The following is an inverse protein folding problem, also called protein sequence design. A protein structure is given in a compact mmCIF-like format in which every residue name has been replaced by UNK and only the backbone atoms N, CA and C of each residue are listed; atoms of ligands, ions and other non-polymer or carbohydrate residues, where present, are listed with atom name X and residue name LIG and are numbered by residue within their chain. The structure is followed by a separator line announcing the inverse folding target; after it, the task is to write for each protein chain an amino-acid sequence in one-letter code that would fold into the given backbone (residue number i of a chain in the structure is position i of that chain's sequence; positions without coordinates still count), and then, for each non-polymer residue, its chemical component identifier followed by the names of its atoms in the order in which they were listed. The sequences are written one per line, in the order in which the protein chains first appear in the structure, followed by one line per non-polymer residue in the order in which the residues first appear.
data_IF_526690368408
#
_entry.id   IF_526690368408
#
_cell.length_a   1.000
_cell.length_b   1.000
_cell.length_c   1.000
_cell.angle_alpha   90.00
_cell.angle_beta   90.00
_cell.angle_gamma   90.00
#
_symmetry.space_group_name_H-M   'P 1'
#
loop_
_entity.id
_entity.type
_entity.pdbx_description
1 polymer ?
#
# COMPACT_ATOMS: atom_id res chain seq x y z
N UNK A 1 -0.44 12.38 6.23
CA UNK A 1 -1.90 12.49 6.33
C UNK A 1 -2.51 13.18 5.24
N UNK A 2 -2.54 14.36 4.73
CA UNK A 2 -2.99 15.42 3.43
C UNK A 2 -2.67 14.13 2.48
N UNK A 3 -1.40 13.66 2.30
CA UNK A 3 -1.13 12.57 1.22
C UNK A 3 -2.02 11.86 0.94
N UNK A 4 -2.44 10.77 1.74
CA UNK A 4 -3.53 9.66 1.74
C UNK A 4 -5.04 10.30 1.28
N UNK A 5 -5.43 11.60 1.55
CA UNK A 5 -6.67 12.15 0.96
C UNK A 5 -6.24 12.71 -0.02
N UNK A 6 -5.18 13.38 -0.80
CA UNK A 6 -4.65 13.39 -2.03
C UNK A 6 -4.83 12.02 -3.22
N UNK A 7 -4.33 11.15 -2.82
CA UNK A 7 -4.23 9.85 -3.32
C UNK A 7 -5.73 9.39 -2.90
N UNK A 8 -6.37 8.66 -2.16
CA UNK A 8 -7.72 8.73 -2.76
C UNK A 8 -8.47 9.30 -3.33
N UNK A 9 -8.28 10.76 -3.35
CA UNK A 9 -9.40 11.58 -3.80
C UNK A 9 -8.34 11.20 -5.66
N UNK A 10 -7.51 11.02 -5.86
CA UNK A 10 -7.07 11.27 -7.20
C UNK A 10 -7.32 9.43 -8.18
N UNK A 11 -7.42 8.42 -7.34
CA UNK A 11 -7.38 7.01 -7.47
C UNK A 11 -9.07 6.79 -8.04
N UNK A 12 -10.06 7.98 -7.55
CA UNK A 12 -11.42 7.92 -7.86
C UNK A 12 -11.69 9.17 -8.88
N UNK A 13 -10.44 10.16 -9.44
CA UNK A 13 -10.53 11.55 -10.13
C UNK A 13 -10.14 10.55 -11.73
N UNK A 14 -9.39 10.05 -11.39
CA UNK A 14 -7.81 10.17 -12.65
C UNK A 14 -8.97 8.90 -13.55
N UNK A 15 -8.73 9.18 -15.10
CA UNK A 15 -9.82 8.54 -16.21
C UNK A 15 -9.05 6.95 -16.39
N UNK A 16 -7.54 7.35 -16.84
CA UNK A 16 -6.77 6.01 -16.82
C UNK A 16 -6.91 5.09 -15.24
N UNK A 17 -7.55 5.21 -14.15
CA UNK A 17 -7.54 4.08 -12.96
C UNK A 17 -9.06 3.83 -13.01
N UNK A 18 -9.76 4.44 -13.56
CA UNK A 18 -11.25 4.07 -13.24
C UNK A 18 -11.18 3.50 -15.50
N UNK A 19 -10.71 3.86 -15.96
CA UNK A 19 -10.96 3.14 -16.88
C UNK A 19 -10.50 1.45 -16.93
N UNK A 20 -9.03 1.77 -16.34
CA UNK A 20 -8.64 0.08 -15.81
C UNK A 20 -9.68 -0.55 -15.13
N UNK A 21 -10.31 0.08 -14.17
CA UNK A 21 -11.25 -0.57 -13.24
C UNK A 21 -12.17 -1.22 -13.90
N UNK A 22 -12.58 -0.93 -15.55
CA UNK A 22 -14.00 -1.44 -16.30
C UNK A 22 -13.59 -2.13 -17.11
N UNK A 23 -12.09 -2.85 -17.28
CA UNK A 23 -11.66 -3.55 -18.11
C UNK A 23 -12.54 -4.68 -18.11
N UNK A 24 -12.83 -5.30 -19.52
CA UNK A 24 -13.44 -6.75 -19.34
C UNK A 24 -12.77 -8.08 -19.26
N UNK A 25 -11.84 -7.60 -18.94
CA UNK A 25 -10.99 -9.30 -18.48
C UNK A 25 -10.64 -9.01 -17.51
N UNK A 26 -10.88 -8.23 -16.85
CA UNK A 26 -10.31 -7.95 -15.05
C UNK A 26 -11.74 -7.95 -14.58
N UNK A 27 -12.45 -7.52 -15.46
CA UNK A 27 -14.30 -7.99 -14.73
C UNK A 27 -15.28 -9.02 -14.85
N UNK A 28 -14.14 -10.18 -15.73
CA UNK A 28 -14.73 -11.16 -16.01
C UNK A 28 -14.08 -12.44 -14.68
N UNK A 29 -12.70 -12.04 -14.21
CA UNK A 29 -12.16 -12.38 -13.11
C UNK A 29 -12.82 -12.03 -11.80
N UNK A 30 -12.83 -11.51 -11.76
CA UNK A 30 -13.12 -9.95 -10.59
C UNK A 30 -14.18 -9.18 -10.73
N UNK A 31 -15.65 -9.69 -10.62
CA UNK A 31 -16.45 -8.90 -10.85
C UNK A 31 -16.67 -7.99 -9.56
N UNK A 32 -17.31 -6.33 -9.81
CA UNK A 32 -17.14 -5.90 -9.51
C UNK A 32 -15.77 -4.65 -8.82
N UNK A 33 -14.46 -5.10 -9.47
CA UNK A 33 -13.44 -4.45 -8.96
C UNK A 33 -13.41 -3.40 -9.23
N UNK A 34 -12.67 -2.44 -8.23
CA UNK A 34 -12.07 -1.27 -8.42
C UNK A 34 -10.66 -0.85 -7.44
N UNK A 35 -10.01 0.09 -8.50
CA UNK A 35 -8.96 -0.04 -7.62
C UNK A 35 -9.37 1.27 -6.26
N UNK A 36 -8.72 0.40 -5.09
CA UNK A 36 -8.42 0.96 -3.56
C UNK A 36 -6.95 1.21 -3.15
N UNK A 37 -7.04 1.81 -2.22
CA UNK A 37 -5.67 1.52 -1.79
C UNK A 37 -5.91 1.93 0.07
N UNK A 38 -5.62 1.28 1.03
CA UNK A 38 -5.54 1.11 2.46
C UNK A 38 -3.88 1.91 2.88
N UNK A 39 -3.96 2.43 3.99
CA UNK A 39 -2.93 3.58 4.11
C UNK A 39 -2.79 3.52 5.69
N UNK A 40 -1.78 2.51 6.40
CA UNK A 40 -1.35 2.90 7.77
C UNK A 40 0.03 3.77 8.03
N UNK A 41 -0.30 4.36 9.09
CA UNK A 41 0.79 5.59 9.86
C UNK A 41 1.15 5.18 11.05
N UNK A 42 1.89 5.03 11.75
CA UNK A 42 2.12 4.58 13.13
C UNK A 42 4.23 5.13 13.14
N UNK A 43 3.85 5.43 14.44
CA UNK A 43 5.36 6.10 14.92
C UNK A 43 5.90 5.68 15.92
N UNK A 44 7.29 5.39 15.87
CA UNK A 44 7.77 4.23 16.87
C UNK A 44 9.19 4.43 16.29
N UNK A 45 10.18 3.84 17.11
CA UNK A 45 11.27 3.28 17.60
C UNK A 45 11.77 2.29 16.04
N UNK A 46 12.54 2.01 15.09
CA UNK A 46 12.95 1.34 14.58
C UNK A 46 14.87 0.98 14.68
N UNK A 47 15.32 -0.40 14.80
CA UNK A 47 16.59 -0.10 14.27
C UNK A 47 16.36 -0.27 12.40
N UNK A 48 17.62 0.55 12.10
CA UNK A 48 17.55 0.53 10.48
C UNK A 48 19.08 -0.08 10.38
N UNK A 49 18.76 -0.63 9.06
CA UNK A 49 20.32 -0.90 8.47
C UNK A 49 20.62 -2.45 7.40
N UNK A 50 21.47 -2.44 7.08
CA UNK A 50 21.82 -3.07 5.83
C UNK A 50 21.08 -4.99 6.59
N UNK A 51 20.08 -5.59 5.98
CA UNK A 51 19.95 -6.82 6.43
C UNK A 51 20.05 -7.97 5.37
N UNK A 52 21.12 -9.10 5.59
CA UNK A 52 20.69 -10.26 4.44
C UNK A 52 22.09 -11.03 4.89
N UNK A 53 22.48 -11.28 3.24
CA UNK A 53 23.85 -12.57 3.44
C UNK A 53 24.51 -11.98 2.38
N UNK A 54 25.73 -11.96 2.47
CA UNK A 54 27.02 -11.69 1.14
C UNK A 54 25.87 -12.57 -0.72
N UNK A 55 24.46 -12.74 -0.78
CA UNK A 55 24.08 -12.98 -2.19
C UNK A 55 23.07 -12.09 -2.05
N UNK A 56 22.56 -11.29 -0.92
CA UNK A 56 21.51 -10.58 -0.67
C UNK A 56 21.73 -9.94 0.14
N UNK A 57 21.91 -8.15 0.18
CA UNK A 57 21.58 -7.69 1.43
C UNK A 57 20.30 -6.30 0.61
N UNK A 58 19.40 -6.28 2.04
CA UNK A 58 18.21 -5.17 1.64
C UNK A 58 18.31 -4.02 2.74
N UNK A 59 18.19 -2.57 2.65
CA UNK A 59 17.91 -1.92 3.56
C UNK A 59 16.75 -1.65 4.03
N UNK A 60 16.62 -2.43 5.59
CA UNK A 60 15.71 -2.73 6.57
C UNK A 60 15.36 -1.96 7.87
N UNK A 61 14.10 -1.83 7.99
CA UNK A 61 13.58 -1.12 9.23
C UNK A 61 13.11 -2.57 10.52
N UNK A 62 13.60 -2.92 11.32
CA UNK A 62 13.30 -3.79 12.21
C UNK A 62 12.90 -3.52 13.53
N UNK A 63 11.55 -3.53 14.07
CA UNK A 63 10.97 -3.51 14.99
C UNK A 63 9.46 -3.86 15.50
N UNK A 64 8.40 -4.47 16.36
CA UNK A 64 7.16 -4.08 16.60
C UNK A 64 6.73 -3.02 15.94
N UNK A 65 7.08 -1.95 16.20
CA UNK A 65 6.50 -0.96 15.50
C UNK A 65 6.23 -1.05 13.92
N UNK A 66 6.81 -1.84 13.16
CA UNK A 66 6.97 -1.85 12.06
C UNK A 66 5.63 -2.90 11.77
N UNK A 67 5.32 -3.51 12.39
CA UNK A 67 4.13 -4.31 12.35
C UNK A 67 3.26 -3.71 12.79
N UNK A 68 2.26 -2.69 13.88
CA UNK A 68 1.64 -1.73 13.76
C UNK A 68 1.33 -1.27 12.22
N UNK A 69 2.02 -0.50 12.23
CA UNK A 69 1.78 0.22 10.40
C UNK A 69 1.39 -0.48 9.56
N UNK A 70 2.08 -1.87 9.44
CA UNK A 70 1.07 -2.48 8.48
C UNK A 70 -0.35 -3.18 8.77
N UNK A 71 -0.44 -3.59 10.26
CA UNK A 71 -1.88 -3.87 10.90
C UNK A 71 -2.95 -2.71 10.31
N UNK A 72 -2.36 -1.40 10.66
CA UNK A 72 -3.15 -0.12 10.41
C UNK A 72 -3.81 0.11 9.47
N UNK A 73 -2.73 -0.31 7.90
CA UNK A 73 -3.05 -0.45 6.81
C UNK A 73 -3.92 -1.73 6.20
N UNK A 74 -4.26 -2.60 6.65
CA UNK A 74 -4.55 -3.83 6.43
C UNK A 74 -6.09 -3.82 6.98
N UNK A 75 -6.17 -3.03 8.13
CA UNK A 75 -7.57 -2.22 8.62
C UNK A 75 -8.41 -1.71 7.58
N UNK A 76 -7.59 -0.92 6.57
CA UNK A 76 -8.20 0.09 6.03
C UNK A 76 -8.33 -0.05 4.26
N UNK A 77 -7.99 -1.15 3.97
CA UNK A 77 -8.86 -1.85 2.73
C UNK A 77 -10.25 -1.98 2.35
#
# INVERSE_FOLDING_TARGET
MFSFLKIIAKINKLSHIVEYSRNKKLQEKLPGYKVKMGFGLHFGWAIEGAIGSEFKIDASYLSPNVNIASRLEAATK
#
